data_IF_658604762926
#
_entry.id   IF_658604762926
#
_cell.length_a   1.000
_cell.length_b   1.000
_cell.length_c   1.000
_cell.angle_alpha   90.00
_cell.angle_beta   90.00
_cell.angle_gamma   90.00
#
_symmetry.space_group_name_H-M   'P 1'
#
loop_
_entity.id
_entity.type
_entity.pdbx_description
1 polymer ?
#
# COMPACT_ATOMS: atom_id res chain seq x y z
N UNK A 1 -0.68 8.03 6.37
CA UNK A 1 -1.77 6.99 6.58
C UNK A 1 -1.06 6.13 6.22
N UNK A 2 -1.20 4.67 7.21
CA UNK A 2 -0.78 3.18 6.91
C UNK A 2 -0.98 2.32 5.59
N UNK A 3 -1.02 3.40 4.42
CA UNK A 3 -1.94 2.58 3.65
C UNK A 3 -2.89 1.64 3.67
N UNK A 4 -3.68 1.67 4.89
CA UNK A 4 -4.53 0.33 5.25
C UNK A 4 -4.40 -0.94 4.82
N UNK A 5 -3.35 -1.08 5.09
CA UNK A 5 -2.74 -2.72 4.81
C UNK A 5 -3.19 -3.71 5.97
N UNK A 6 -3.49 -4.68 5.97
CA UNK A 6 -3.68 -5.40 7.40
C UNK A 6 -2.86 -5.40 8.61
N UNK A 7 -1.11 -5.81 7.92
CA UNK A 7 -0.88 -5.47 8.50
C UNK A 7 -0.46 -4.20 9.63
N UNK A 8 -0.31 -3.36 8.68
CA UNK A 8 0.16 -2.13 9.38
C UNK A 8 -0.97 -1.61 10.62
N UNK A 9 -2.33 -1.77 10.06
CA UNK A 9 -3.70 -1.47 10.86
C UNK A 9 -3.45 -2.24 12.16
N UNK A 10 -2.88 -3.81 11.76
CA UNK A 10 -2.46 -4.60 13.32
C UNK A 10 -1.53 -3.77 14.19
N UNK A 11 -0.34 -3.42 13.47
CA UNK A 11 0.88 -3.06 14.18
C UNK A 11 0.22 -1.81 14.67
N UNK A 12 -0.23 -0.72 14.02
CA UNK A 12 -0.94 0.51 14.69
C UNK A 12 -1.41 0.02 15.73
N UNK A 13 -2.70 -1.23 15.50
CA UNK A 13 -3.63 -1.45 16.73
C UNK A 13 -3.00 -1.75 18.12
N UNK A 14 -1.51 -2.52 18.00
CA UNK A 14 -0.93 -2.99 18.62
C UNK A 14 0.07 -1.62 19.69
N UNK A 15 0.34 -1.02 18.88
CA UNK A 15 1.31 0.15 19.58
C UNK A 15 0.29 1.13 20.04
N UNK A 16 -0.54 1.32 19.69
CA UNK A 16 -1.56 2.23 20.00
C UNK A 16 -2.08 1.67 21.34
N UNK A 17 -2.23 0.01 21.74
CA UNK A 17 -2.79 -0.56 23.42
C UNK A 17 -1.71 -0.46 23.92
N UNK A 18 -0.60 0.34 23.73
CA UNK A 18 0.72 -0.27 24.62
C UNK A 18 0.71 1.45 25.48
N UNK A 19 0.01 2.32 24.83
CA UNK A 19 -0.15 4.10 25.49
C UNK A 19 -1.45 3.74 26.22
N UNK A 20 -0.84 4.72 27.19
CA UNK A 20 -1.92 4.69 28.23
C UNK A 20 -2.67 5.73 27.97
N UNK A 21 -4.34 5.69 28.65
CA UNK A 21 -5.78 6.38 28.13
C UNK A 21 -4.99 7.47 28.73
N UNK A 22 -5.56 8.62 27.92
CA UNK A 22 -6.77 8.59 26.58
C UNK A 22 -6.36 8.48 25.48
N UNK A 23 -4.90 8.42 25.39
CA UNK A 23 -4.00 8.15 23.84
C UNK A 23 -4.52 6.94 22.96
N UNK A 24 -4.32 5.82 23.89
CA UNK A 24 -5.06 4.64 23.77
C UNK A 24 -6.05 4.78 22.36
N UNK A 25 -7.31 4.99 23.45
CA UNK A 25 -8.91 5.07 22.82
C UNK A 25 -8.68 6.42 21.97
N UNK A 26 -8.00 7.29 21.56
CA UNK A 26 -8.15 8.25 21.10
C UNK A 26 -7.87 7.69 19.48
N UNK A 27 -6.45 7.23 19.84
CA UNK A 27 -5.63 6.23 18.42
C UNK A 27 -6.42 5.35 17.92
N UNK A 28 -7.43 4.59 18.19
CA UNK A 28 -8.29 3.38 17.99
C UNK A 28 -9.61 4.49 17.11
N UNK A 29 -10.32 5.11 18.14
CA UNK A 29 -11.08 5.76 17.33
C UNK A 29 -10.93 6.73 16.13
N UNK A 30 -9.80 7.45 15.52
CA UNK A 30 -9.24 7.98 14.82
C UNK A 30 -9.11 7.06 13.67
N UNK A 31 -8.04 6.09 13.68
CA UNK A 31 -8.28 4.89 12.96
C UNK A 31 -9.43 3.96 12.19
N UNK A 32 -10.19 4.08 13.30
CA UNK A 32 -11.49 3.31 12.69
C UNK A 32 -12.38 4.47 12.10
N UNK A 33 -12.42 5.63 12.48
CA UNK A 33 -13.19 6.69 11.71
C UNK A 33 -12.13 7.07 10.29
N UNK A 34 -10.93 6.68 9.54
CA UNK A 34 -10.21 6.98 8.91
C UNK A 34 -10.79 5.84 8.25
N UNK A 35 -10.61 4.70 8.48
CA UNK A 35 -11.24 3.48 7.57
C UNK A 35 -12.60 3.31 7.17
N UNK A 36 -13.32 3.88 8.11
CA UNK A 36 -14.87 4.45 7.50
C UNK A 36 -14.73 5.40 6.57
N UNK A 37 -14.42 6.37 6.63
CA UNK A 37 -15.00 7.45 5.74
C UNK A 37 -13.49 6.89 4.31
N UNK A 38 -12.93 5.91 4.22
CA UNK A 38 -12.15 5.91 2.82
C UNK A 38 -12.93 4.66 2.70
N UNK A 39 -13.84 3.58 3.57
CA UNK A 39 -15.03 2.47 2.39
C UNK A 39 -16.02 3.81 1.67
N UNK A 40 -16.58 4.37 2.93
CA UNK A 40 -17.78 5.41 1.90
C UNK A 40 -17.27 5.77 1.00
N UNK A 41 -16.04 6.54 0.59
CA UNK A 41 -15.50 7.15 -0.63
C UNK A 41 -15.08 6.31 -0.86
N UNK A 42 -15.31 4.93 -1.21
CA UNK A 42 -14.79 3.75 -2.61
C UNK A 42 -15.93 3.46 -2.82
N UNK A 43 -16.58 3.30 -2.10
CA UNK A 43 -18.25 2.89 -2.57
C UNK A 43 -18.93 3.45 -2.91
N UNK A 44 -18.65 4.96 -3.11
CA UNK A 44 -19.51 5.90 -4.25
C UNK A 44 -18.59 6.50 -4.95
N UNK A 45 -17.51 6.11 -5.72
CA UNK A 45 -17.02 6.23 -6.86
C UNK A 45 -16.22 5.63 -7.91
N UNK A 46 -16.69 5.07 -8.37
CA UNK A 46 -15.69 4.53 -9.62
C UNK A 46 -14.29 4.95 -9.97
N UNK A 47 -14.11 5.91 -9.64
CA UNK A 47 -12.60 6.58 -10.37
C UNK A 47 -11.92 6.71 -8.84
N UNK A 48 -10.29 6.55 -9.14
CA UNK A 48 -9.58 6.57 -7.56
C UNK A 48 -9.83 8.07 -7.26
N UNK A 49 -9.93 8.02 -5.75
CA UNK A 49 -10.45 9.00 -4.75
C UNK A 49 -8.81 10.00 -4.49
N UNK A 50 -7.98 8.97 -4.88
CA UNK A 50 -7.00 9.76 -4.43
C UNK A 50 -5.50 9.46 -5.18
N UNK A 51 -4.51 9.44 -5.68
CA UNK A 51 -2.98 9.11 -5.76
C UNK A 51 -2.71 7.63 -4.83
N UNK A 52 -3.45 7.91 -4.12
CA UNK A 52 -3.12 6.56 -2.97
C UNK A 52 -3.63 5.27 -3.83
N UNK A 53 -5.20 5.55 -3.73
CA UNK A 53 -6.31 4.79 -4.56
C UNK A 53 -6.13 4.71 -5.61
N UNK A 54 -4.86 5.46 -6.18
CA UNK A 54 -4.60 5.05 -7.93
C UNK A 54 -3.26 3.44 -7.75
N UNK A 55 -2.63 4.07 -7.23
CA UNK A 55 -1.36 3.39 -6.99
C UNK A 55 -2.04 2.08 -6.12
N UNK A 56 -2.63 2.22 -5.41
CA UNK A 56 -3.17 0.55 -5.18
C UNK A 56 -4.22 -0.31 -5.85
N UNK A 57 -4.76 0.47 -6.85
CA UNK A 57 -5.44 -0.08 -8.16
C UNK A 57 -4.07 -0.56 -8.69
N UNK A 58 -3.34 0.11 -9.42
CA UNK A 58 -2.26 -0.65 -10.46
C UNK A 58 -1.52 -1.50 -9.42
N UNK A 59 -1.15 -1.47 -8.20
CA UNK A 59 -0.26 -2.16 -7.63
C UNK A 59 -1.39 -3.99 -7.87
N UNK A 60 -2.33 -3.43 -7.48
CA UNK A 60 -3.32 -5.17 -7.69
C UNK A 60 -3.28 -5.69 -9.33
N UNK A 61 -3.47 -4.44 -9.79
CA UNK A 61 -3.64 -4.74 -11.30
C UNK A 61 -2.35 -5.26 -11.80
N UNK A 62 -1.03 -4.88 -11.47
CA UNK A 62 -0.08 -5.68 -11.65
C UNK A 62 -0.05 -6.72 -11.44
N UNK A 63 -0.38 -7.15 -9.75
CA UNK A 63 -0.04 -8.55 -9.14
C UNK A 63 -1.15 -9.16 -9.59
N UNK A 64 -1.56 -9.47 -10.08
CA UNK A 64 -3.49 -9.96 -10.40
C UNK A 64 -3.29 -10.29 -11.84
N UNK A 65 -1.95 -9.56 -12.65
CA UNK A 65 -1.87 -10.29 -14.12
C UNK A 65 -0.75 -10.62 -13.98
N UNK A 66 0.42 -10.57 -13.19
CA UNK A 66 1.95 -11.40 -13.25
C UNK A 66 2.82 -10.06 -14.09
N UNK A 67 2.45 -8.95 -14.10
CA UNK A 67 2.95 -7.93 -15.01
C UNK A 67 2.49 -7.94 -16.07
N UNK A 68 1.82 -7.95 -16.71
CA UNK A 68 0.90 -7.95 -17.89
C UNK A 68 -0.19 -6.77 -18.38
N UNK A 69 -0.62 -6.16 -17.21
CA UNK A 69 -1.13 -5.13 -16.97
C UNK A 69 0.22 -3.70 -17.15
N UNK A 70 1.00 -3.99 -16.25
CA UNK A 70 2.47 -2.79 -17.14
C UNK A 70 3.23 -3.10 -18.41
N UNK A 71 2.89 -4.40 -18.78
CA UNK A 71 3.79 -4.26 -20.20
C UNK A 71 2.60 -4.03 -21.18
N UNK A 72 1.58 -4.35 -21.07
CA UNK A 72 0.16 -3.54 -22.23
C UNK A 72 0.66 -1.90 -22.09
N UNK A 73 0.48 -0.97 -21.10
CA UNK A 73 0.13 -0.02 -20.79
C UNK A 73 1.23 0.65 -21.15
N UNK A 74 2.46 0.14 -21.14
CA UNK A 74 3.98 0.95 -20.79
C UNK A 74 4.77 -0.29 -21.89
N UNK A 75 4.59 -0.52 -23.19
CA UNK A 75 5.22 -1.52 -23.59
C UNK A 75 6.72 -1.34 -24.28
N UNK A 76 7.14 -0.46 -23.97
CA UNK A 76 8.72 -0.34 -24.17
C UNK A 76 9.00 0.50 -22.92
N UNK A 77 8.45 0.97 -21.86
CA UNK A 77 9.18 0.97 -20.50
C UNK A 77 10.12 -0.44 -19.66
N UNK A 78 11.34 -0.25 -20.04
CA UNK A 78 12.70 -0.83 -19.38
C UNK A 78 12.67 -0.54 -17.88
N UNK A 79 12.54 0.51 -17.59
CA UNK A 79 12.97 1.35 -16.49
C UNK A 79 11.77 2.55 -16.02
N UNK A 80 11.74 2.62 -14.21
CA UNK A 80 11.34 2.85 -13.64
C UNK A 80 12.22 4.16 -12.91
N UNK A 81 12.47 5.40 -13.09
CA UNK A 81 13.14 6.48 -12.09
C UNK A 81 12.09 7.86 -11.06
N UNK A 82 12.40 6.89 -9.87
CA UNK A 82 11.81 7.63 -8.49
C UNK A 82 13.03 9.07 -8.33
N UNK A 83 12.85 10.00 -8.28
CA UNK A 83 13.54 11.00 -8.42
C UNK A 83 12.60 12.06 -6.97
N UNK A 84 14.33 12.49 -5.95
CA UNK A 84 14.10 13.65 -5.63
C UNK A 84 13.16 13.16 -3.88
N UNK A 85 13.19 11.66 -3.68
CA UNK A 85 12.16 11.51 -2.32
C UNK A 85 12.89 11.64 -1.21
N UNK A 86 12.02 11.94 -0.48
CA UNK A 86 12.85 12.32 1.01
C UNK A 86 12.30 11.42 2.12
N UNK A 87 11.04 10.42 1.40
CA UNK A 87 10.62 9.26 2.18
C UNK A 87 10.00 8.58 0.88
N UNK A 88 9.94 7.38 1.28
CA UNK A 88 8.80 6.19 0.39
C UNK A 88 7.66 6.01 1.00
N UNK A 89 6.27 6.40 0.37
CA UNK A 89 5.16 6.22 1.24
C UNK A 89 4.83 4.57 0.74
N UNK A 90 4.05 4.40 1.73
CA UNK A 90 3.29 3.05 1.75
C UNK A 90 3.29 2.41 0.40
N UNK A 91 2.26 2.97 -0.09
CA UNK A 91 1.46 3.01 -1.56
C UNK A 91 2.72 2.59 -2.61
N UNK A 92 3.60 3.65 -2.33
CA UNK A 92 4.70 3.91 -3.09
C UNK A 92 5.93 2.30 -3.18
N UNK A 93 5.82 1.95 -2.06
CA UNK A 93 6.59 0.91 -1.60
C UNK A 93 5.90 -0.71 -2.33
N UNK A 94 4.39 -0.30 -2.11
CA UNK A 94 3.40 -1.79 -2.52
C UNK A 94 3.76 -1.71 -4.01
N UNK A 95 3.64 -0.58 -4.79
CA UNK A 95 3.55 -0.32 -6.26
C UNK A 95 5.02 -0.78 -6.76
N UNK A 96 6.66 -0.72 -6.12
CA UNK A 96 7.55 -1.05 -6.23
C UNK A 96 7.81 -2.50 -6.28
N UNK A 97 7.29 -2.89 -5.12
CA UNK A 97 7.29 -4.28 -5.11
C UNK A 97 6.96 -4.90 -6.38
N UNK A 98 5.52 -4.64 -6.15
CA UNK A 98 5.03 -5.47 -7.38
C UNK A 98 5.39 -5.31 -8.76
N UNK A 99 5.89 -4.19 -8.87
CA UNK A 99 6.50 -4.12 -9.80
C UNK A 99 8.12 -5.38 -10.22
N UNK A 100 8.77 -5.07 -8.84
CA UNK A 100 9.80 -6.07 -9.14
C UNK A 100 9.82 -7.12 -8.93
N UNK A 101 8.23 -7.69 -8.48
CA UNK A 101 8.09 -9.08 -8.15
C UNK A 101 7.34 -9.82 -9.72
N UNK A 102 6.55 -9.01 -10.79
CA UNK A 102 5.62 -9.14 -11.31
C UNK A 102 6.78 -8.73 -13.25
N UNK A 103 7.39 -8.08 -12.95
CA UNK A 103 8.04 -7.52 -14.17
C UNK A 103 9.62 -7.38 -14.18
N UNK A 104 9.97 -7.52 -15.65
CA UNK A 104 11.51 -6.99 -15.71
C UNK A 104 12.28 -5.82 -15.30
N UNK A 105 11.48 -5.02 -14.98
CA UNK A 105 11.56 -3.78 -15.15
C UNK A 105 12.32 -2.65 -14.18
N UNK A 106 13.47 -2.33 -14.82
CA UNK A 106 14.63 -1.90 -13.47
C UNK A 106 14.17 -0.48 -12.27
N UNK A 107 13.71 -0.95 -11.33
CA UNK A 107 13.72 0.38 -10.55
C UNK A 107 14.62 1.65 -10.12
N UNK A 108 14.65 2.61 -9.92
CA UNK A 108 16.24 2.98 -9.75
C UNK A 108 15.16 4.01 -8.73
N UNK A 109 16.02 4.44 -7.34
CA UNK A 109 15.29 5.37 -6.48
C UNK A 109 16.22 5.64 -5.95
N UNK A 110 16.13 7.17 -5.83
CA UNK A 110 16.81 8.51 -5.85
C UNK A 110 16.52 9.53 -4.81
N UNK A 111 17.07 8.95 -3.58
CA UNK A 111 16.67 9.60 -2.62
C UNK A 111 17.44 11.41 -2.12
N UNK A 112 16.42 11.93 -1.51
CA UNK A 112 17.29 13.60 -1.26
C UNK A 112 18.59 13.27 -0.59
N UNK A 113 19.78 14.33 -0.67
CA UNK A 113 20.75 14.72 -0.17
C UNK A 113 21.18 14.53 1.97
N UNK A 114 19.69 14.69 2.32
CA UNK A 114 19.72 14.88 4.00
C UNK A 114 18.81 13.30 4.54
N UNK A 115 18.43 12.53 3.76
CA UNK A 115 17.57 11.66 3.80
C UNK A 115 18.36 10.11 3.54
N UNK A 116 18.84 10.43 2.48
CA UNK A 116 19.01 9.08 1.47
C UNK A 116 20.04 7.91 2.20
N UNK A 117 20.64 8.48 2.81
CA UNK A 117 21.46 7.46 3.73
C UNK A 117 20.62 6.60 4.34
N UNK A 118 19.84 6.86 5.20
CA UNK A 118 19.18 6.57 6.57
C UNK A 118 17.54 5.70 5.35
N UNK A 119 17.42 6.32 4.81
CA UNK A 119 16.21 4.94 3.73
C UNK A 119 16.65 3.93 2.75
N UNK A 120 18.38 4.41 1.93
CA UNK A 120 18.99 3.62 1.65
C UNK A 120 18.90 2.19 2.63
N UNK A 121 19.11 2.28 3.59
CA UNK A 121 19.35 1.26 4.66
C UNK A 121 17.88 0.68 5.19
N UNK A 122 16.42 1.21 4.81
CA UNK A 122 15.70 0.88 5.08
C UNK A 122 14.58 0.60 4.21
N UNK A 123 14.59 0.46 2.36
CA UNK A 123 14.28 0.40 1.47
C UNK A 123 13.88 -1.21 1.45
N UNK A 124 15.09 -2.40 1.83
CA UNK A 124 14.73 -3.92 2.26
C UNK A 124 13.92 -4.09 2.48
N UNK A 125 14.04 -3.64 3.85
CA UNK A 125 12.61 -3.98 5.10
C UNK A 125 11.00 -3.27 4.40
N UNK A 126 11.48 -1.90 3.80
CA UNK A 126 9.88 -1.28 3.31
C UNK A 126 9.80 -2.61 2.26
N UNK A 127 10.52 -2.84 1.50
CA UNK A 127 9.98 -3.40 0.11
C UNK A 127 9.22 -5.09 0.80
N UNK A 128 9.47 -5.35 1.97
CA UNK A 128 9.48 -6.89 2.61
C UNK A 128 8.23 -7.04 3.29
N UNK A 129 6.94 -7.08 2.05
CA UNK A 129 5.34 -6.92 2.25
C UNK A 129 5.18 -7.98 1.87
N UNK A 130 4.45 -8.99 2.29
CA UNK A 130 3.49 -9.69 1.84
C UNK A 130 2.17 -9.17 1.44
N UNK A 131 1.85 -9.69 0.12
CA UNK A 131 0.64 -9.34 -0.26
C UNK A 131 0.34 -7.64 -0.71
N UNK A 132 1.68 -7.00 -1.57
CA UNK A 132 1.46 -5.50 -1.58
C UNK A 132 -0.32 -4.83 -2.15
N UNK A 133 -0.03 -3.85 -1.58
CA UNK A 133 -1.49 -3.20 -2.18
C UNK A 133 -2.74 -3.83 -1.38
N UNK A 134 -2.91 -4.46 -0.79
CA UNK A 134 -4.09 -5.36 -0.06
C UNK A 134 -4.55 -3.86 0.89
N UNK A 135 -5.59 -4.34 0.73
CA UNK A 135 -6.31 -3.44 2.32
C UNK A 135 -7.31 -4.43 2.93
N UNK A 136 -7.09 -3.46 4.34
CA UNK A 136 -8.44 -4.74 4.62
C UNK A 136 -9.43 -4.35 4.34
N UNK A 137 -10.47 -5.51 4.52
CA UNK A 137 -11.73 -5.95 3.87
C UNK A 137 -12.42 -6.14 5.27
N UNK A 138 -13.22 -5.42 5.61
CA UNK A 138 -14.06 -5.80 6.81
C UNK A 138 -14.68 -7.33 6.97
N UNK A 139 -14.33 -7.91 8.42
CA UNK A 139 -15.36 -9.23 8.27
C UNK A 139 -16.00 -9.74 7.76
N UNK A 140 -16.95 -8.92 7.51
CA UNK A 140 -18.02 -9.33 6.73
C UNK A 140 -17.65 -9.69 4.83
N UNK A 141 -16.68 -8.58 4.53
CA UNK A 141 -16.38 -9.32 3.00
C UNK A 141 -15.19 -10.88 3.10
N UNK A 142 -14.40 -10.94 3.88
CA UNK A 142 -13.70 -12.33 4.36
C UNK A 142 -14.85 -13.35 4.27
N UNK A 143 -15.90 -12.94 4.34
CA UNK A 143 -16.72 -14.57 4.75
C UNK A 143 -17.69 -14.11 3.46
N UNK A 144 -17.87 -13.72 2.82
CA UNK A 144 -18.42 -13.54 1.59
C UNK A 144 -17.56 -14.37 0.17
N UNK A 145 -16.70 -14.26 0.27
CA UNK A 145 -15.19 -14.58 -0.25
C UNK A 145 -15.67 -16.40 -0.14
N UNK A 146 -15.40 -17.23 1.34
CA UNK A 146 -15.84 -18.58 0.65
C UNK A 146 -16.84 -19.31 0.49
N UNK A 147 -18.37 -18.98 0.36
CA UNK A 147 -19.29 -19.41 -0.12
C UNK A 147 -19.09 -19.31 -1.51
N UNK A 148 -18.37 -19.11 -2.71
CA UNK A 148 -18.68 -19.46 -3.89
C UNK A 148 -18.01 -20.35 -4.44
N UNK A 149 -17.56 -21.59 -3.75
CA UNK A 149 -16.74 -22.90 -4.34
C UNK A 149 -17.63 -23.89 -3.50
N UNK A 150 -18.59 -23.96 -3.97
CA UNK A 150 -19.52 -25.66 -3.81
C UNK A 150 -20.00 -25.65 -5.22
#
# INVERSE_FOLDING_TARGET
MTNFHPERIAAWRKTAGEVDDPIDDEARELLDAALAVERELRDRTAKAVSETALLRRATRSIAATDGAAWAEAHPNAERLTLLGLSSLSAPHTDLVNALLTATPVEVHVHFRAGTGEYLRRRVPDLLAVDDPGTVALSEAEALSGTEASE
#
